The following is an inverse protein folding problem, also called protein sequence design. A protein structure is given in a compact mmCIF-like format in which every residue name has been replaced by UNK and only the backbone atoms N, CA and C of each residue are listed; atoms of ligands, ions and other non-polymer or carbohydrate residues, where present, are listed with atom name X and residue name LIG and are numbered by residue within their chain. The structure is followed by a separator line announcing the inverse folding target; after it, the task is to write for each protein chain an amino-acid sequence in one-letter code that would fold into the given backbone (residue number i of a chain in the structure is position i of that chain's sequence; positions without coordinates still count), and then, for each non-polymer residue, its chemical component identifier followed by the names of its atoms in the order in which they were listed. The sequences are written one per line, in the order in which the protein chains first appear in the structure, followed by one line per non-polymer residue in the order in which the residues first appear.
data_IF_979810953880
#
_entry.id   IF_979810953880
#
_cell.length_a   1.000
_cell.length_b   1.000
_cell.length_c   1.000
_cell.angle_alpha   90.00
_cell.angle_beta   90.00
_cell.angle_gamma   90.00
#
_symmetry.space_group_name_H-M   'P 1'
#
loop_
_entity.id
_entity.type
_entity.pdbx_description
1 polymer ?
#
# COMPACT_ATOMS: atom_id res chain seq x y z
N UNK A 1 -8.88 -19.39 7.86
CA UNK A 1 -8.06 -18.94 6.80
C UNK A 1 -9.14 -17.96 5.34
N UNK A 2 -9.50 -18.22 4.98
CA UNK A 2 -10.50 -18.03 3.97
C UNK A 2 -11.20 -16.99 3.81
N UNK A 3 -12.04 -16.52 4.95
CA UNK A 3 -12.62 -15.34 5.55
C UNK A 3 -11.79 -14.41 5.83
N UNK A 4 -10.82 -14.44 6.23
CA UNK A 4 -9.86 -13.38 6.44
C UNK A 4 -9.12 -12.92 5.12
N UNK A 5 -8.81 -13.70 4.57
CA UNK A 5 -8.49 -13.20 2.93
C UNK A 5 -9.81 -12.82 2.11
N UNK A 6 -10.84 -12.63 2.40
CA UNK A 6 -12.14 -12.68 1.53
C UNK A 6 -12.82 -10.61 2.45
N UNK A 7 -12.13 -10.67 3.57
CA UNK A 7 -12.21 -9.27 4.37
C UNK A 7 -10.82 -8.28 4.43
N UNK A 8 -9.73 -8.80 3.71
CA UNK A 8 -8.84 -8.51 3.27
C UNK A 8 -9.08 -7.63 2.02
N UNK A 9 -9.47 -8.49 0.97
CA UNK A 9 -9.73 -8.09 -0.21
C UNK A 9 -10.84 -7.17 -0.87
N UNK A 10 -11.78 -7.47 0.10
CA UNK A 10 -13.09 -6.52 0.23
C UNK A 10 -13.11 -4.96 1.05
N UNK A 11 -11.49 -5.27 1.83
CA UNK A 11 -11.21 -3.65 2.54
C UNK A 11 -9.94 -3.30 1.83
N UNK A 12 -9.31 -3.38 0.94
CA UNK A 12 -8.24 -3.18 -0.14
C UNK A 12 -9.35 -3.07 -1.41
N UNK A 13 -10.31 -3.41 -1.44
CA UNK A 13 -11.34 -2.73 -2.78
C UNK A 13 -12.14 -1.86 -2.53
N UNK A 14 -12.75 -1.84 -1.12
CA UNK A 14 -13.39 -0.76 -1.00
C UNK A 14 -12.17 0.80 -0.38
N UNK A 15 -11.03 0.63 -0.56
CA UNK A 15 -9.62 1.56 -0.59
C UNK A 15 -9.77 2.31 -1.88
N UNK A 16 -9.52 1.17 -2.84
CA UNK A 16 -9.55 1.59 -4.31
C UNK A 16 -10.74 2.49 -4.81
N UNK A 17 -12.08 1.76 -4.36
CA UNK A 17 -13.40 2.84 -4.79
C UNK A 17 -13.31 4.11 -4.42
N UNK A 18 -12.74 4.05 -2.93
CA UNK A 18 -12.95 5.49 -2.29
C UNK A 18 -12.84 6.41 -3.05
N UNK A 19 -14.07 7.76 -3.02
CA UNK A 19 -14.26 8.66 -3.60
C UNK A 19 -13.58 9.08 -4.81
N UNK A 20 -13.41 9.25 -6.25
CA UNK A 20 -12.94 10.24 -6.76
C UNK A 20 -13.53 11.66 -6.30
N UNK A 21 -12.72 12.30 -5.26
CA UNK A 21 -13.31 13.00 -5.14
C UNK A 21 -12.64 14.79 -6.20
N UNK A 22 -14.30 15.04 -6.44
CA UNK A 22 -14.36 15.87 -7.67
C UNK A 22 -13.68 16.97 -6.86
N UNK A 23 -12.54 17.36 -6.96
CA UNK A 23 -11.14 18.84 -6.79
C UNK A 23 -11.75 19.25 -7.79
N UNK A 24 -12.48 20.13 -7.58
CA UNK A 24 -12.30 21.61 -8.59
C UNK A 24 -11.03 22.00 -9.21
N UNK A 25 -10.55 22.03 -10.23
CA UNK A 25 -9.75 22.64 -11.08
C UNK A 25 -8.64 23.47 -10.24
N UNK A 26 -7.84 23.01 -9.42
CA UNK A 26 -6.46 23.52 -9.24
C UNK A 26 -5.78 24.43 -7.92
N UNK A 27 -7.08 24.50 -7.10
CA UNK A 27 -6.29 25.20 -5.85
C UNK A 27 -5.32 24.34 -4.96
N UNK A 28 -5.95 23.23 -4.64
CA UNK A 28 -5.27 22.02 -3.73
C UNK A 28 -4.32 21.65 -4.40
N UNK A 29 -3.82 21.58 -5.28
CA UNK A 29 -1.90 21.01 -6.21
C UNK A 29 -1.04 22.20 -5.92
N UNK A 30 -1.74 23.65 -6.33
CA UNK A 30 -0.67 24.91 -5.97
C UNK A 30 -0.47 25.56 -4.27
N UNK A 31 -1.04 24.48 -3.26
CA UNK A 31 -0.64 24.83 -2.30
C UNK A 31 0.23 24.24 -1.51
N UNK A 32 0.92 25.16 -1.25
CA UNK A 32 2.74 24.59 -0.53
C UNK A 32 2.90 23.10 -0.05
N UNK A 33 1.44 22.95 1.21
CA UNK A 33 1.64 21.61 1.64
C UNK A 33 1.18 20.10 0.47
N UNK A 34 1.09 20.47 -0.44
CA UNK A 34 0.52 19.53 -1.41
C UNK A 34 1.29 18.36 -1.59
N UNK A 35 2.58 18.03 -1.56
CA UNK A 35 3.59 17.56 -2.19
C UNK A 35 3.79 16.86 -0.67
N UNK A 36 3.79 17.36 0.81
CA UNK A 36 3.76 17.07 1.60
C UNK A 36 2.76 16.39 1.86
N UNK A 37 1.32 16.07 1.32
CA UNK A 37 0.39 15.23 1.60
C UNK A 37 0.21 14.62 0.39
N UNK A 38 0.73 14.47 -0.49
CA UNK A 38 0.79 13.65 -1.62
C UNK A 38 2.00 12.12 -1.24
N UNK A 39 2.89 12.92 -0.62
CA UNK A 39 4.20 12.16 0.21
C UNK A 39 3.69 11.02 1.13
N UNK A 40 2.70 11.67 2.63
CA UNK A 40 2.10 10.91 3.32
C UNK A 40 1.24 9.66 2.98
N UNK A 41 0.81 9.86 2.02
CA UNK A 41 -0.22 9.57 1.01
C UNK A 41 0.07 8.17 0.54
N UNK A 42 1.62 8.24 -0.28
CA UNK A 42 1.96 7.10 -0.98
C UNK A 42 3.34 6.08 0.08
N UNK A 43 3.66 6.95 0.86
CA UNK A 43 4.54 6.61 1.91
C UNK A 43 4.28 4.92 2.89
N UNK A 44 3.08 5.45 3.15
CA UNK A 44 3.20 3.75 3.98
C UNK A 44 2.58 2.83 2.68
N UNK A 45 2.41 2.50 1.45
CA UNK A 45 2.00 1.84 0.42
C UNK A 45 3.55 1.49 0.21
N UNK A 46 4.32 2.03 0.17
CA UNK A 46 5.65 1.69 -0.22
C UNK A 46 6.53 1.36 0.91
N UNK A 47 6.26 1.64 2.37
CA UNK A 47 6.98 1.45 3.19
C UNK A 47 6.39 -0.34 3.34
N UNK A 48 5.03 -0.49 2.79
CA UNK A 48 4.21 -2.18 2.86
C UNK A 48 5.41 -2.83 1.88
N UNK A 49 4.96 -2.50 0.84
CA UNK A 49 5.55 -3.19 -0.34
C UNK A 49 7.09 -3.51 0.07
N UNK A 50 7.78 -2.62 0.64
CA UNK A 50 9.39 -3.06 1.51
C UNK A 50 9.33 -3.85 2.35
N UNK A 51 8.64 -4.03 2.99
CA UNK A 51 7.86 -4.89 4.49
C UNK A 51 8.02 -6.32 3.67
N UNK A 52 6.93 -6.09 2.64
CA UNK A 52 6.59 -7.57 2.06
C UNK A 52 7.51 -7.88 1.25
N UNK A 53 8.82 -7.45 0.18
CA UNK A 53 9.57 -8.00 -0.48
C UNK A 53 10.68 -8.44 0.96
N UNK A 54 11.00 -7.76 1.88
CA UNK A 54 11.85 -8.30 3.39
C UNK A 54 11.63 -9.72 3.60
N UNK A 55 10.31 -10.17 4.08
CA UNK A 55 9.78 -11.15 4.27
C UNK A 55 9.55 -12.04 3.42
N UNK A 56 9.56 -11.94 1.93
CA UNK A 56 9.58 -12.66 0.93
C UNK A 56 10.51 -13.59 0.62
N UNK A 57 11.86 -12.34 0.68
CA UNK A 57 13.29 -13.04 0.51
C UNK A 57 14.02 -13.53 1.56
N UNK A 58 13.65 -13.35 2.67
CA UNK A 58 13.41 -13.96 4.14
C UNK A 58 13.11 -15.40 4.18
N UNK A 59 11.98 -15.38 3.78
CA UNK A 59 11.35 -16.98 3.59
C UNK A 59 12.29 -17.96 2.81
N UNK A 60 12.58 -17.20 1.37
CA UNK A 60 13.09 -17.95 0.21
C UNK A 60 14.55 -18.44 0.93
N UNK A 61 15.48 -17.61 1.33
CA UNK A 61 16.60 -17.92 1.97
C UNK A 61 16.51 -18.93 2.83
N UNK A 62 15.33 -19.29 4.14
CA UNK A 62 15.37 -20.03 4.66
C UNK A 62 15.03 -21.27 4.18
N UNK A 63 13.65 -21.43 3.00
CA UNK A 63 13.51 -23.02 2.48
C UNK A 63 14.47 -23.06 1.94
N UNK A 64 15.48 -22.37 0.91
CA UNK A 64 16.92 -23.07 0.49
C UNK A 64 17.92 -23.56 1.52
N UNK A 65 17.76 -22.67 2.83
CA UNK A 65 18.96 -23.68 3.57
C UNK A 65 18.55 -25.09 4.35
N UNK A 66 17.05 -25.39 4.25
CA UNK A 66 16.42 -26.61 4.65
C UNK A 66 16.55 -27.25 3.78
N UNK A 67 16.52 -27.40 2.31
CA UNK A 67 16.75 -28.63 0.85
C UNK A 67 17.42 -28.65 0.73
N UNK A 68 18.84 -28.14 1.90
CA UNK A 68 20.66 -28.92 1.42
C UNK A 68 21.32 -29.43 3.01
#
# INVERSE_FOLDING_TARGET
MKQRFSAVFTFISTLLIAPTALAHPGHDHAHWSSSMVHLLWILPAVAALGLAITMYRRKKAATRSDSK
#
